data_IF_069177277075
#
_entry.id   IF_069177277075
#
_cell.length_a   1.000
_cell.length_b   1.000
_cell.length_c   1.000
_cell.angle_alpha   90.00
_cell.angle_beta   90.00
_cell.angle_gamma   90.00
#
_symmetry.space_group_name_H-M   'P 1'
#
loop_
_entity.id
_entity.type
_entity.pdbx_description
1 polymer ?
#
# COMPACT_ATOMS: atom_id res chain seq x y z
N UNK A 1 32.72 -15.74 0.29
CA UNK A 1 31.49 -15.26 1.59
C UNK A 1 29.82 -16.21 1.10
N UNK A 2 29.24 -16.35 1.75
CA UNK A 2 27.87 -16.88 0.82
C UNK A 2 27.25 -15.49 0.94
N UNK A 3 26.40 -15.90 -0.38
CA UNK A 3 25.47 -14.73 -0.60
C UNK A 3 24.12 -15.32 0.72
N UNK A 4 23.99 -13.79 1.14
CA UNK A 4 22.41 -13.55 2.39
C UNK A 4 21.23 -13.69 1.57
N UNK A 5 20.48 -14.63 2.23
CA UNK A 5 19.45 -15.17 1.98
C UNK A 5 18.33 -14.51 2.20
N UNK A 6 17.57 -14.32 0.47
CA UNK A 6 16.32 -13.01 0.51
C UNK A 6 15.21 -13.50 0.98
N UNK A 7 14.28 -12.86 2.17
CA UNK A 7 13.23 -13.60 2.99
C UNK A 7 12.28 -12.84 2.83
N UNK A 8 10.80 -13.64 2.24
CA UNK A 8 10.09 -12.39 1.97
C UNK A 8 8.53 -13.11 3.25
N UNK A 9 8.31 -12.27 3.65
CA UNK A 9 7.01 -13.00 4.30
C UNK A 9 5.47 -12.49 3.82
N UNK A 10 4.75 -13.70 3.62
CA UNK A 10 3.31 -13.85 3.39
C UNK A 10 2.39 -13.57 4.79
N UNK A 11 2.09 -13.04 5.11
CA UNK A 11 1.03 -12.38 6.09
C UNK A 11 1.65 -12.06 7.39
N UNK A 12 1.00 -10.75 7.97
CA UNK A 12 2.16 -10.21 9.11
C UNK A 12 0.91 -10.16 10.51
N UNK A 13 0.33 -11.19 10.68
CA UNK A 13 -0.37 -11.47 12.08
C UNK A 13 0.69 -12.04 13.05
N UNK A 14 -0.01 -12.48 13.51
CA UNK A 14 1.70 -13.04 15.17
C UNK A 14 2.69 -13.96 14.87
N UNK A 15 2.21 -14.61 13.82
CA UNK A 15 3.48 -14.97 13.34
C UNK A 15 4.37 -14.68 12.53
N UNK A 16 4.00 -13.90 11.75
CA UNK A 16 4.12 -13.32 10.06
C UNK A 16 5.26 -12.52 10.90
N UNK A 17 5.28 -11.32 11.98
CA UNK A 17 5.34 -10.69 12.82
C UNK A 17 6.51 -10.75 13.51
N UNK A 18 6.77 -12.15 14.14
CA UNK A 18 7.62 -12.91 14.64
C UNK A 18 8.67 -13.03 14.00
N UNK A 19 8.30 -14.01 12.77
CA UNK A 19 8.93 -14.31 11.41
C UNK A 19 10.50 -13.22 11.16
N UNK A 20 9.57 -11.99 10.95
CA UNK A 20 10.24 -10.91 9.91
C UNK A 20 10.81 -10.22 11.43
N UNK A 21 10.86 -10.09 12.73
CA UNK A 21 12.23 -9.98 13.59
C UNK A 21 12.99 -10.68 13.55
N UNK A 22 12.89 -12.45 13.70
CA UNK A 22 13.54 -13.42 13.63
C UNK A 22 14.73 -13.24 12.47
N UNK A 23 13.95 -12.83 10.94
CA UNK A 23 14.93 -12.56 9.89
C UNK A 23 15.95 -11.20 10.11
N UNK A 24 15.56 -10.12 10.84
CA UNK A 24 16.10 -9.52 11.24
C UNK A 24 17.12 -9.73 12.20
N UNK A 25 16.70 -10.39 12.67
CA UNK A 25 17.61 -10.74 13.90
C UNK A 25 19.34 -12.05 13.34
N UNK A 26 19.06 -12.01 11.79
CA UNK A 26 20.33 -13.00 11.62
C UNK A 26 21.00 -12.36 10.15
N UNK A 27 22.55 -12.42 10.44
CA UNK A 27 23.58 -11.93 10.10
C UNK A 27 23.76 -12.12 8.55
N UNK A 28 22.99 -13.17 8.28
CA UNK A 28 22.87 -13.94 7.08
C UNK A 28 21.69 -13.90 6.30
N UNK A 29 20.61 -12.92 6.83
CA UNK A 29 19.43 -12.67 5.97
C UNK A 29 19.06 -11.38 5.55
N UNK A 30 18.36 -11.80 5.02
CA UNK A 30 17.72 -9.96 4.43
C UNK A 30 16.25 -9.98 4.33
N UNK A 31 15.53 -9.31 5.00
CA UNK A 31 13.97 -9.01 5.23
C UNK A 31 14.12 -7.98 3.74
N UNK A 32 13.49 -8.94 2.82
CA UNK A 32 13.01 -8.30 1.75
C UNK A 32 11.48 -7.16 1.73
N UNK A 33 10.31 -7.37 2.32
CA UNK A 33 9.12 -6.84 2.79
C UNK A 33 8.06 -8.13 3.42
N UNK A 34 6.90 -7.67 3.47
CA UNK A 34 6.35 -8.45 4.13
C UNK A 34 5.06 -8.03 3.35
N UNK A 35 4.24 -8.54 3.01
CA UNK A 35 2.77 -8.70 2.52
C UNK A 35 1.55 -9.00 3.31
N UNK A 36 0.44 -8.70 3.54
CA UNK A 36 -1.07 -9.12 4.17
C UNK A 36 -1.86 -8.52 3.76
N UNK A 37 -2.97 -9.58 3.47
CA UNK A 37 -4.88 -9.46 3.47
C UNK A 37 -5.28 -8.73 4.29
N UNK A 38 -4.85 -8.70 5.59
CA UNK A 38 -5.13 -7.86 7.12
C UNK A 38 -4.74 -7.06 7.39
N UNK A 39 -5.57 -5.84 6.99
CA UNK A 39 -5.83 -4.43 7.24
C UNK A 39 -5.81 -4.01 8.87
N UNK A 40 -5.63 -4.54 9.88
CA UNK A 40 -5.36 -4.81 11.32
C UNK A 40 -4.54 -3.96 12.06
N UNK A 41 -4.78 -3.22 12.79
CA UNK A 41 -3.89 -2.12 13.91
C UNK A 41 -2.76 -2.70 13.75
N UNK A 42 -1.79 -4.19 14.11
CA UNK A 42 -1.30 -4.48 14.07
C UNK A 42 0.33 -4.36 13.07
N UNK A 43 -0.31 -4.10 12.04
CA UNK A 43 0.24 -3.48 10.53
C UNK A 43 1.00 -1.81 11.24
N UNK A 44 0.62 -1.17 11.68
CA UNK A 44 0.39 0.14 12.49
C UNK A 44 1.61 0.38 12.76
N UNK A 45 2.34 -0.48 13.24
CA UNK A 45 3.71 -0.78 14.00
C UNK A 45 4.66 -0.15 12.31
N UNK A 46 4.51 -0.55 11.11
CA UNK A 46 4.92 -0.41 9.95
C UNK A 46 4.57 0.63 9.35
N UNK A 47 4.21 1.58 9.99
CA UNK A 47 3.32 2.84 9.55
C UNK A 47 4.71 3.90 9.32
N UNK A 48 5.96 3.46 9.73
CA UNK A 48 6.89 4.90 9.34
C UNK A 48 7.18 4.09 7.56
N UNK A 49 7.06 2.98 6.89
CA UNK A 49 6.66 3.01 5.93
C UNK A 49 5.77 2.34 4.55
N UNK A 50 4.55 2.28 5.51
CA UNK A 50 3.41 1.68 4.35
C UNK A 50 1.90 1.49 4.81
N UNK A 51 1.25 2.61 4.71
CA UNK A 51 -0.20 2.06 5.44
C UNK A 51 -0.79 1.86 3.59
N UNK A 52 -2.03 1.05 3.90
CA UNK A 52 -2.45 0.34 3.09
C UNK A 52 -3.33 1.18 1.54
N UNK A 53 -2.53 1.56 0.89
CA UNK A 53 -2.62 2.61 -0.31
C UNK A 53 -3.46 1.67 -1.45
N UNK A 54 -2.78 0.44 -0.79
CA UNK A 54 -2.75 -0.39 -2.20
C UNK A 54 -4.78 -0.39 -2.37
N UNK A 55 -5.76 -0.51 -1.47
CA UNK A 55 -6.92 -0.90 -1.82
C UNK A 55 -7.78 -0.22 -2.96
N UNK A 56 -7.82 1.14 -2.28
CA UNK A 56 -8.33 2.42 -3.32
C UNK A 56 -7.75 2.04 -4.46
N UNK A 57 -6.52 2.27 -4.58
CA UNK A 57 -5.68 2.03 -5.76
C UNK A 57 -5.72 0.89 -6.65
N UNK A 58 -6.22 -0.19 -6.36
CA UNK A 58 -6.62 -1.86 -6.81
C UNK A 58 -8.11 -1.23 -7.42
N UNK A 59 -8.65 -0.94 -6.67
CA UNK A 59 -10.20 -0.87 -6.78
C UNK A 59 -10.27 0.51 -7.96
N UNK A 60 -10.17 1.21 -8.00
CA UNK A 60 -9.88 2.49 -9.00
C UNK A 60 -8.90 2.05 -10.07
N UNK A 61 -7.89 0.95 -10.04
CA UNK A 61 -7.42 0.12 -11.65
C UNK A 61 -8.64 -0.84 -12.08
N UNK A 62 -9.19 -1.04 -11.25
CA UNK A 62 -10.17 -2.37 -11.81
C UNK A 62 -11.28 -1.66 -12.24
N UNK A 63 -11.99 -0.47 -11.72
CA UNK A 63 -12.78 -0.42 -11.92
C UNK A 63 -12.91 1.41 -12.66
N UNK A 64 -11.84 1.99 -12.85
CA UNK A 64 -11.80 2.96 -13.43
C UNK A 64 -11.81 4.62 -12.15
N UNK A 65 -13.20 4.62 -11.40
CA UNK A 65 -13.42 5.55 -10.24
C UNK A 65 -14.17 4.72 -9.30
N UNK A 66 -14.04 5.51 -8.23
CA UNK A 66 -14.30 5.36 -6.92
C UNK A 66 -14.94 6.62 -6.32
N UNK A 67 -16.34 6.31 -5.87
CA UNK A 67 -17.04 7.57 -4.97
C UNK A 67 -16.47 6.95 -3.41
N UNK A 68 -16.17 8.82 -3.22
CA UNK A 68 -15.62 9.15 -1.97
C UNK A 68 -16.34 8.48 -0.54
N UNK A 69 -17.26 7.97 -0.55
CA UNK A 69 -18.29 7.14 0.18
C UNK A 69 -17.93 5.69 0.13
N UNK A 70 -17.93 5.00 -0.69
CA UNK A 70 -16.87 3.71 -0.78
C UNK A 70 -15.29 3.40 -0.33
N UNK A 71 -15.01 4.37 0.09
CA UNK A 71 -13.70 4.71 0.57
C UNK A 71 -13.37 3.34 2.33
N UNK A 72 -14.86 3.53 2.68
CA UNK A 72 -14.63 2.96 3.97
C UNK A 72 -15.16 1.61 3.85
N UNK A 73 -16.01 1.33 2.88
CA UNK A 73 -15.99 -0.49 2.19
C UNK A 73 -14.96 -0.99 1.87
N UNK A 74 -13.99 -0.18 0.63
CA UNK A 74 -13.33 -0.71 -0.04
C UNK A 74 -11.56 -0.91 1.43
N UNK A 75 -11.64 -0.30 1.95
CA UNK A 75 -10.47 -0.63 2.80
C UNK A 75 -10.90 -1.52 4.15
N UNK A 76 -12.13 -1.65 4.61
CA UNK A 76 -12.54 -2.12 5.45
C UNK A 76 -12.19 -1.08 6.99
N UNK A 77 -11.76 0.04 6.77
CA UNK A 77 -11.37 0.70 8.19
C UNK A 77 -12.56 1.63 8.12
N UNK A 78 -12.70 1.82 10.12
CA UNK A 78 -13.48 3.24 9.99
C UNK A 78 -13.53 4.33 9.32
N UNK A 79 -14.57 5.15 8.97
CA UNK A 79 -14.67 5.97 8.35
C UNK A 79 -13.15 7.16 8.61
N UNK A 80 -13.49 7.66 9.69
CA UNK A 80 -12.07 8.50 10.16
C UNK A 80 -10.40 8.11 9.37
N UNK A 81 -10.33 6.36 9.12
CA UNK A 81 -9.38 6.20 8.86
C UNK A 81 -9.25 6.33 7.10
N UNK A 82 -10.35 5.70 6.71
CA UNK A 82 -10.56 5.85 5.71
C UNK A 82 -10.37 6.76 4.46
N UNK A 83 -11.24 7.58 5.57
CA UNK A 83 -11.00 9.21 4.62
C UNK A 83 -9.32 9.75 4.95
N UNK A 84 -9.26 10.13 5.95
CA UNK A 84 -7.59 9.63 6.13
C UNK A 84 -6.52 9.58 4.74
N UNK A 85 -6.42 8.40 4.58
CA UNK A 85 -6.19 7.37 3.26
C UNK A 85 -6.55 7.77 2.22
N UNK A 86 -7.59 8.36 2.02
CA UNK A 86 -8.14 8.83 0.78
C UNK A 86 -7.31 10.13 0.37
N UNK A 87 -7.95 11.14 1.61
CA UNK A 87 -6.64 12.43 1.20
C UNK A 87 -5.18 12.21 1.37
N UNK A 88 -4.67 11.32 1.60
CA UNK A 88 -3.25 11.00 2.00
C UNK A 88 -2.83 10.54 0.15
N UNK A 89 -3.50 9.92 -0.48
CA UNK A 89 -3.69 9.44 -1.88
C UNK A 89 -4.02 10.52 -2.87
N UNK A 90 -4.91 11.42 -2.26
CA UNK A 90 -5.40 12.68 -3.48
C UNK A 90 -3.80 13.84 -3.25
N UNK A 91 -3.29 14.35 -2.34
CA UNK A 91 -2.55 14.63 -1.95
C UNK A 91 -1.14 14.02 -2.94
N UNK A 92 -1.19 12.79 -3.00
CA UNK A 92 0.19 12.77 -3.31
C UNK A 92 -0.18 12.40 -4.83
N UNK A 93 -1.36 13.17 -5.47
CA UNK A 93 -1.59 12.54 -6.98
C UNK A 93 -2.47 11.23 -7.66
N UNK A 94 -1.93 10.38 -6.45
CA UNK A 94 -2.43 8.55 -7.12
C UNK A 94 -3.85 9.13 -7.30
N UNK A 95 -4.70 9.28 -7.08
CA UNK A 95 -6.03 9.66 -6.83
C UNK A 95 -6.21 10.97 -7.30
N UNK A 96 -7.26 11.31 -7.46
CA UNK A 96 -7.70 12.56 -8.89
C UNK A 96 -9.09 12.38 -8.87
N UNK A 97 -10.03 13.82 -8.38
CA UNK A 97 -10.99 14.28 -8.99
C UNK A 97 -11.57 15.33 -9.45
N UNK A 98 -11.86 15.51 -10.59
CA UNK A 98 -12.62 16.87 -11.10
C UNK A 98 -13.25 17.55 -10.50
N UNK A 99 -13.53 17.30 -9.23
CA UNK A 99 -14.66 17.78 -8.56
C UNK A 99 -13.96 18.12 -7.05
N UNK A 100 -14.65 18.41 -6.38
CA UNK A 100 -14.16 18.74 -4.81
C UNK A 100 -14.42 16.91 -4.24
N UNK A 101 -15.50 17.50 -4.48
CA UNK A 101 -16.69 15.96 -3.93
C UNK A 101 -16.96 14.87 -4.80
N UNK A 102 -16.35 14.55 -5.75
CA UNK A 102 -16.54 13.87 -6.76
C UNK A 102 -16.05 12.47 -6.96
N UNK A 103 -16.27 11.67 -7.37
CA UNK A 103 -15.89 10.14 -7.34
C UNK A 103 -14.18 10.39 -7.74
N UNK A 104 -13.43 9.88 -7.58
CA UNK A 104 -11.53 9.64 -7.51
C UNK A 104 -11.36 8.54 -8.47
N UNK A 105 -10.76 9.02 -9.20
CA UNK A 105 -10.22 7.92 -10.26
C UNK A 105 -8.41 8.21 -10.26
N UNK A 106 -7.90 6.81 -10.47
CA UNK A 106 -6.34 6.79 -10.56
C UNK A 106 -5.81 7.29 -11.67
N UNK A 107 -4.85 8.13 -11.04
CA UNK A 107 -3.88 9.00 -12.04
C UNK A 107 -2.39 8.46 -11.44
N UNK A 108 -1.83 8.46 -13.15
CA UNK A 108 0.04 8.16 -12.46
C UNK A 108 0.93 9.37 -13.06
N UNK A 109 1.16 10.11 -12.42
CA UNK A 109 1.99 11.26 -11.84
C UNK A 109 3.49 11.11 -12.37
N UNK A 110 3.78 11.65 -13.79
CA UNK A 110 4.81 11.60 -14.26
C UNK A 110 6.35 11.44 -13.62
N UNK A 111 6.26 11.80 -12.05
CA UNK A 111 8.03 11.33 -11.45
C UNK A 111 7.23 9.54 -10.96
N UNK A 112 6.15 8.77 -11.17
CA UNK A 112 6.00 7.80 -11.13
C UNK A 112 6.09 6.78 -11.85
N UNK A 113 5.59 7.42 -13.04
CA UNK A 113 5.48 6.26 -14.40
C UNK A 113 6.91 5.46 -14.92
N UNK A 114 8.16 6.28 -14.51
CA UNK A 114 9.47 5.63 -14.76
C UNK A 114 9.36 4.35 -13.87
N UNK A 115 9.18 4.26 -13.12
CA UNK A 115 8.69 3.09 -11.53
C UNK A 115 7.75 2.28 -12.24
N UNK A 116 7.03 2.67 -12.16
CA UNK A 116 5.50 1.75 -12.76
C UNK A 116 5.76 1.19 -13.98
N UNK A 117 5.90 1.87 -14.92
CA UNK A 117 6.07 1.88 -16.45
C UNK A 117 7.64 1.35 -17.53
N UNK A 118 8.30 0.98 -16.38
CA UNK A 118 10.09 0.86 -17.28
C UNK A 118 9.64 0.47 -18.94
N UNK A 119 10.30 1.94 -19.55
CA UNK A 119 10.48 1.54 -20.76
C UNK A 119 9.01 2.39 -21.65
N UNK A 120 7.82 3.12 -21.28
CA UNK A 120 7.00 3.79 -21.75
C UNK A 120 7.39 4.59 -22.60
N UNK A 121 8.34 5.14 -22.74
CA UNK A 121 9.21 6.30 -23.45
C UNK A 121 10.22 6.02 -24.16
N UNK A 122 10.80 4.68 -24.16
CA UNK A 122 11.27 4.16 -24.81
C UNK A 122 11.58 3.24 -26.23
#
# INVERSE_FOLDING_TARGET
MTRPVRVAVNGYGVIGNRVADAVTAQNDMILLGVADVATDWRTRGLGAQGVPLFALVQETLIRGELDRGEAERVTRLPERSARRILKELTERELLVSDTPKGPVSLRFPADTLNVLFPGLYA
#
